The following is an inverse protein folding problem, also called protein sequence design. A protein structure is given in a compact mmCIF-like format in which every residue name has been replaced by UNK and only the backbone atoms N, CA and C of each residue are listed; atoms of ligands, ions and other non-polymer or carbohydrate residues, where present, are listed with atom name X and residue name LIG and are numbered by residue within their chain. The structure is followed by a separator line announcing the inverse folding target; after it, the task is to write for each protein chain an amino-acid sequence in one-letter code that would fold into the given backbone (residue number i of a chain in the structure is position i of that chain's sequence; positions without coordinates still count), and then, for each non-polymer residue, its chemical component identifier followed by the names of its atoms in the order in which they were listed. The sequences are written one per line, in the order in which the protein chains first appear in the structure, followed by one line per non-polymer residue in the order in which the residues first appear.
data_IF_526924010084
#
_entry.id   IF_526924010084
#
_cell.length_a   1.000
_cell.length_b   1.000
_cell.length_c   1.000
_cell.angle_alpha   90.00
_cell.angle_beta   90.00
_cell.angle_gamma   90.00
#
_symmetry.space_group_name_H-M   'P 1'
#
loop_
_entity.id
_entity.type
_entity.pdbx_description
1 polymer ?
#
# COMPACT_ATOMS: atom_id res chain seq x y z
N UNK A 1 -10.15 18.05 4.36
CA UNK A 1 -10.55 17.40 3.21
C UNK A 1 -9.55 15.90 2.85
N UNK A 2 -8.85 15.56 3.99
CA UNK A 2 -7.86 14.37 3.90
C UNK A 2 -8.07 13.58 2.52
N UNK A 3 -7.44 13.92 1.64
CA UNK A 3 -6.97 13.31 0.54
C UNK A 3 -6.73 11.89 1.31
N UNK A 4 -7.48 10.26 1.46
CA UNK A 4 -7.37 9.37 1.51
C UNK A 4 -6.55 9.28 0.20
N UNK A 5 -5.24 9.24 -0.41
CA UNK A 5 -4.94 8.67 -1.27
C UNK A 5 -5.54 7.49 -1.47
N UNK A 6 -6.39 6.49 -2.72
CA UNK A 6 -6.99 5.65 -2.85
C UNK A 6 -5.99 4.59 -2.78
N UNK A 7 -6.00 3.85 -1.23
CA UNK A 7 -5.06 2.96 -0.70
C UNK A 7 -5.16 1.92 -1.67
N UNK A 8 -4.77 1.85 -2.67
CA UNK A 8 -4.44 0.58 -3.23
C UNK A 8 -3.94 -0.90 -2.09
N UNK A 9 -5.03 -0.63 -1.02
CA UNK A 9 -4.38 -1.63 -0.42
C UNK A 9 -4.25 -3.09 -0.80
N UNK A 10 -3.12 -3.48 -0.39
CA UNK A 10 -3.25 -5.12 -0.35
C UNK A 10 -5.18 -5.59 -0.06
N UNK A 11 -5.52 -4.96 1.37
CA UNK A 11 -7.44 -5.18 1.33
C UNK A 11 -8.19 -4.08 1.13
N UNK A 12 -7.72 -3.83 -0.36
CA UNK A 12 -9.25 -2.40 -1.07
C UNK A 12 -10.17 -3.59 -1.41
N UNK A 13 -10.99 -2.44 -2.64
CA UNK A 13 -12.27 -3.32 -3.44
C UNK A 13 -12.31 -4.26 -3.63
N UNK A 14 -10.96 -5.10 -3.76
CA UNK A 14 -10.97 -6.62 -4.76
C UNK A 14 -9.93 -7.45 -4.23
N UNK A 15 -9.56 -7.20 -2.77
CA UNK A 15 -9.46 -8.25 -1.85
C UNK A 15 -7.51 -8.51 -2.08
N UNK A 16 -6.90 -9.20 -1.05
CA UNK A 16 -5.52 -9.70 -1.93
C UNK A 16 -5.14 -10.69 -3.02
N UNK A 17 -6.07 -10.80 -3.43
CA UNK A 17 -6.22 -12.03 -4.09
C UNK A 17 -6.22 -11.89 -5.58
N UNK A 18 -6.86 -10.42 -6.15
CA UNK A 18 -6.14 -10.21 -7.20
C UNK A 18 -5.13 -9.67 -7.53
N UNK A 19 -4.18 -9.12 -6.55
CA UNK A 19 -2.78 -8.89 -6.56
C UNK A 19 -1.60 -9.92 -6.67
N UNK A 20 -1.14 -9.94 -7.98
CA UNK A 20 -0.39 -10.84 -8.17
C UNK A 20 1.52 -10.11 -8.42
N UNK A 21 2.29 -10.90 -8.37
CA UNK A 21 3.93 -10.04 -8.36
C UNK A 21 3.73 -10.30 -9.89
N UNK A 22 4.28 -9.39 -10.73
CA UNK A 22 4.89 -8.98 -11.61
C UNK A 22 6.63 -9.48 -12.02
N UNK A 23 7.40 -8.61 -10.67
CA UNK A 23 8.98 -8.92 -10.65
C UNK A 23 9.07 -8.89 -9.42
N UNK A 24 10.67 -8.72 -8.65
CA UNK A 24 10.94 -8.49 -7.52
C UNK A 24 10.13 -6.87 -7.25
N UNK A 25 9.53 -6.83 -6.05
CA UNK A 25 9.38 -5.85 -5.72
C UNK A 25 8.23 -4.79 -6.53
N UNK A 26 7.73 -5.32 -7.43
CA UNK A 26 6.46 -4.96 -8.43
C UNK A 26 5.28 -5.69 -8.51
N UNK A 27 4.07 -5.16 -7.79
CA UNK A 27 2.89 -6.13 -8.20
C UNK A 27 1.95 -5.39 -8.45
N UNK A 28 1.19 -6.25 -9.89
CA UNK A 28 0.16 -5.75 -10.42
C UNK A 28 -1.35 -6.15 -9.69
N UNK A 29 -2.59 -5.11 -10.13
CA UNK A 29 -3.40 -6.01 -9.48
C UNK A 29 -4.47 -6.49 -10.95
N UNK A 30 -5.29 -7.12 -11.15
CA UNK A 30 -5.88 -7.45 -12.27
C UNK A 30 -7.34 -7.09 -12.13
N UNK A 31 -7.83 -6.90 -11.23
CA UNK A 31 -9.13 -6.40 -10.87
C UNK A 31 -9.19 -4.77 -10.95
N UNK A 32 -8.02 -4.03 -10.59
CA UNK A 32 -8.50 -2.69 -10.43
C UNK A 32 -7.15 -2.21 -11.71
N UNK A 33 -6.15 -2.76 -12.59
CA UNK A 33 -5.59 -2.78 -13.32
C UNK A 33 -4.39 -1.40 -12.88
N UNK A 34 -4.08 -1.86 -11.54
CA UNK A 34 -3.40 -0.82 -10.52
C UNK A 34 -1.82 -1.41 -10.61
N UNK A 35 -0.64 -0.74 -10.89
CA UNK A 35 0.76 -1.45 -10.41
C UNK A 35 1.23 -1.04 -9.19
N UNK A 36 1.88 -1.69 -7.97
CA UNK A 36 1.55 -1.11 -6.95
C UNK A 36 3.69 -1.53 -6.28
N UNK A 37 4.40 -0.80 -6.12
CA UNK A 37 5.75 -1.13 -5.37
C UNK A 37 5.05 -1.68 -3.98
N UNK A 38 6.25 -2.39 -3.65
CA UNK A 38 5.94 -3.74 -2.69
C UNK A 38 7.16 -4.06 -1.85
N UNK A 39 7.22 -5.45 -0.97
CA UNK A 39 8.34 -6.11 -0.50
C UNK A 39 8.70 -7.06 -1.82
N UNK A 40 10.00 -7.67 -1.77
CA UNK A 40 10.57 -7.90 -2.64
C UNK A 40 9.88 -9.59 -2.76
N UNK A 41 8.84 -10.09 -2.06
CA UNK A 41 8.43 -11.75 -1.73
C UNK A 41 6.89 -11.15 -1.13
N UNK A 42 6.59 -10.29 -0.76
CA UNK A 42 5.08 -10.10 -0.16
C UNK A 42 4.43 -8.44 -0.25
N UNK A 43 3.23 -8.35 -0.89
CA UNK A 43 2.85 -7.15 -0.97
C UNK A 43 3.42 -5.95 -0.12
N UNK A 44 3.48 -6.12 0.97
CA UNK A 44 3.50 -5.38 2.23
C UNK A 44 4.48 -6.21 3.34
N UNK A 45 5.75 -5.23 3.19
CA UNK A 45 6.60 -5.65 4.80
C UNK A 45 5.79 -4.91 6.45
N UNK A 46 6.68 -5.78 7.34
CA UNK A 46 6.15 -5.22 8.46
C UNK A 46 6.56 -3.88 8.88
N UNK A 47 8.31 -3.81 8.08
CA UNK A 47 8.63 -2.12 8.38
C UNK A 47 7.98 -1.31 7.76
N UNK A 48 7.44 -1.92 6.45
CA UNK A 48 6.68 -0.86 6.02
C UNK A 48 5.38 -0.47 6.05
N UNK A 49 4.49 -0.91 7.18
CA UNK A 49 3.40 -1.15 7.68
C UNK A 49 3.53 -0.32 8.97
N UNK A 50 4.76 0.08 9.47
CA UNK A 50 5.10 0.70 10.73
C UNK A 50 6.16 2.16 10.22
N UNK A 51 6.30 2.12 9.16
CA UNK A 51 7.14 3.66 8.52
C UNK A 51 5.56 4.30 8.43
N UNK A 52 4.34 3.42 7.91
CA UNK A 52 3.04 4.31 7.25
C UNK A 52 2.47 4.86 8.09
N UNK A 53 2.53 4.19 9.60
CA UNK A 53 1.59 4.73 10.62
C UNK A 53 2.46 5.65 11.33
N UNK A 54 3.99 5.74 11.43
CA UNK A 54 4.80 6.67 12.28
C UNK A 54 4.61 7.48 11.35
N UNK A 55 4.75 7.93 9.75
CA UNK A 55 4.60 9.03 8.94
C UNK A 55 3.02 9.55 9.53
N UNK A 56 2.04 9.03 9.30
CA UNK A 56 0.93 9.45 9.77
C UNK A 56 0.57 10.28 11.05
N UNK A 57 1.01 9.70 12.16
CA UNK A 57 1.31 10.04 13.45
C UNK A 57 2.22 11.45 13.53
N UNK A 58 3.40 11.14 12.35
CA UNK A 58 3.94 12.82 12.35
C UNK A 58 3.36 14.21 11.52
N UNK A 59 2.37 13.22 10.52
CA UNK A 59 1.72 14.79 10.32
C UNK A 59 0.33 15.19 10.59
N UNK A 60 0.21 14.10 11.74
CA UNK A 60 -1.10 14.87 12.30
C UNK A 60 -0.83 15.59 13.85
N UNK A 61 0.93 15.70 13.66
CA UNK A 61 1.73 16.23 14.92
C UNK A 61 1.95 17.24 14.44
N UNK A 62 2.49 17.89 12.96
CA UNK A 62 2.66 18.89 12.36
C UNK A 62 1.73 19.98 11.39
N UNK A 63 0.43 19.26 11.32
CA UNK A 63 -1.09 19.75 10.88
C UNK A 63 -2.31 20.14 12.00
N UNK A 64 -1.59 19.75 13.13
CA UNK A 64 -1.96 20.43 14.59
C UNK A 64 -1.95 21.93 15.15
#
# INVERSE_FOLDING_TARGET
MTKRTRKVGVTGKYGTDSVKRQAVGIWKCKACQKVVAGGAWTVTTTAAATVRSTVRRLRELTEA
#
